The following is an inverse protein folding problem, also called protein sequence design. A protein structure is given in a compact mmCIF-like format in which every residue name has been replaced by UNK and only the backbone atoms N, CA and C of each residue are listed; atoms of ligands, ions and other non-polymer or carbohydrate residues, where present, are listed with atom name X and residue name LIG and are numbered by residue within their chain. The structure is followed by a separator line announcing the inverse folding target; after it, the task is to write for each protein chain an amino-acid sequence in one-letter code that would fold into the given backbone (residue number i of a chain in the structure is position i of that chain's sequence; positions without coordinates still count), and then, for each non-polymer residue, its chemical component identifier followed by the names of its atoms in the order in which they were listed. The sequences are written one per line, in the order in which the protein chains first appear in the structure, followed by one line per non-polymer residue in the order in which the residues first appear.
data_IF_359440272792
#
_entry.id   IF_359440272792
#
_cell.length_a   1.000
_cell.length_b   1.000
_cell.length_c   1.000
_cell.angle_alpha   90.00
_cell.angle_beta   90.00
_cell.angle_gamma   90.00
#
_symmetry.space_group_name_H-M   'P 1'
#
loop_
_entity.id
_entity.type
_entity.pdbx_description
1 polymer ?
#
# COMPACT_ATOMS: atom_id res chain seq x y z
N UNK A 1 14.75 19.41 -26.73
CA UNK A 1 14.59 19.59 -25.61
C UNK A 1 13.59 18.37 -24.49
N UNK A 2 12.35 18.07 -25.68
CA UNK A 2 11.57 16.57 -25.46
C UNK A 2 12.15 15.44 -24.47
N UNK A 3 13.79 15.05 -25.19
CA UNK A 3 14.14 13.68 -24.82
C UNK A 3 14.28 14.27 -23.41
N UNK A 4 15.27 14.93 -22.52
CA UNK A 4 15.67 15.56 -21.28
C UNK A 4 14.31 15.49 -20.43
N UNK A 5 13.08 15.94 -20.68
CA UNK A 5 12.47 15.89 -20.38
C UNK A 5 11.38 14.62 -19.66
N UNK A 6 11.54 13.42 -20.90
CA UNK A 6 11.02 12.04 -21.06
C UNK A 6 12.01 11.29 -20.14
N UNK A 7 13.37 11.57 -19.73
CA UNK A 7 13.91 10.72 -18.87
C UNK A 7 13.70 11.30 -17.64
N UNK A 8 13.63 11.84 -17.27
CA UNK A 8 13.31 12.88 -15.84
C UNK A 8 12.07 12.57 -15.47
N UNK A 9 11.20 11.79 -16.79
CA UNK A 9 9.85 11.37 -16.20
C UNK A 9 9.59 10.03 -15.38
N UNK A 10 10.34 9.47 -16.31
CA UNK A 10 10.31 8.01 -15.97
C UNK A 10 11.06 7.90 -14.40
N UNK A 11 12.42 8.29 -13.90
CA UNK A 11 12.83 8.66 -12.56
C UNK A 11 11.96 9.07 -11.39
N UNK A 12 10.88 10.20 -12.08
CA UNK A 12 10.02 10.87 -11.04
C UNK A 12 8.99 9.69 -10.51
N UNK A 13 8.35 8.74 -11.74
CA UNK A 13 7.10 7.66 -11.83
C UNK A 13 8.02 6.71 -10.86
N UNK A 14 9.15 6.08 -10.99
CA UNK A 14 9.78 5.03 -10.10
C UNK A 14 9.92 5.72 -9.02
N UNK A 15 10.13 6.84 -8.50
CA UNK A 15 10.20 7.71 -7.14
C UNK A 15 8.84 7.54 -6.59
N UNK A 16 7.79 7.61 -6.46
CA UNK A 16 6.74 7.80 -6.75
C UNK A 16 6.35 6.04 -6.41
N UNK A 17 6.40 5.13 -6.93
CA UNK A 17 6.47 3.90 -7.11
C UNK A 17 6.80 3.50 -5.42
N UNK A 18 7.88 3.91 -5.22
CA UNK A 18 8.82 3.83 -4.12
C UNK A 18 7.95 4.44 -2.87
N UNK A 19 7.54 5.53 -2.96
CA UNK A 19 6.71 6.27 -2.04
C UNK A 19 5.27 5.40 -1.75
N UNK A 20 4.96 5.15 -2.51
CA UNK A 20 3.45 4.24 -2.52
C UNK A 20 3.49 2.80 -1.58
N UNK A 21 4.79 2.55 -2.12
CA UNK A 21 5.26 1.67 -1.01
C UNK A 21 5.57 1.72 0.15
N UNK A 22 5.92 2.65 0.49
CA UNK A 22 6.47 2.74 1.41
C UNK A 22 5.11 2.91 2.52
N UNK A 23 4.21 4.20 2.17
CA UNK A 23 3.15 4.15 2.17
C UNK A 23 1.94 3.24 2.17
N UNK A 24 1.90 2.08 1.78
CA UNK A 24 1.34 0.86 2.07
C UNK A 24 1.95 -0.15 3.87
N UNK A 25 2.61 -0.09 3.39
CA UNK A 25 3.94 -0.85 4.76
C UNK A 25 3.35 0.14 6.04
N UNK A 26 3.32 1.84 5.70
CA UNK A 26 2.78 2.48 6.97
C UNK A 26 1.14 2.02 7.38
N UNK A 27 0.16 2.21 6.42
CA UNK A 27 -1.14 1.38 6.49
C UNK A 27 -1.00 0.18 6.91
N UNK A 28 -0.15 -0.76 6.79
CA UNK A 28 -0.27 -2.21 7.26
C UNK A 28 0.18 -2.15 8.60
N UNK A 29 1.01 -1.45 9.24
CA UNK A 29 1.83 -1.53 10.56
C UNK A 29 0.28 -0.64 11.67
N UNK A 30 -0.20 0.53 10.72
CA UNK A 30 -1.11 1.18 11.76
C UNK A 30 -2.50 -0.12 11.62
N UNK A 31 -2.81 -0.73 10.83
CA UNK A 31 -3.58 -1.86 10.50
C UNK A 31 -3.59 -3.06 11.85
N UNK A 32 -1.86 -3.13 11.92
CA UNK A 32 -2.03 -4.57 13.06
C UNK A 32 -2.02 -4.04 14.21
N UNK A 33 -1.40 -2.59 14.12
CA UNK A 33 -1.30 -1.89 15.70
C UNK A 33 -3.01 -1.65 16.06
N UNK A 34 -3.82 -1.25 15.22
CA UNK A 34 -5.15 -1.14 15.38
C UNK A 34 -5.88 -2.24 15.39
N UNK A 35 -5.69 -3.47 15.30
CA UNK A 35 -5.95 -4.60 15.40
C UNK A 35 -5.57 -5.06 16.91
N UNK A 36 -4.55 -5.18 17.73
CA UNK A 36 -3.91 -5.19 18.66
C UNK A 36 -4.59 -4.10 19.64
N UNK A 37 -5.05 -3.23 19.63
CA UNK A 37 -5.87 -2.08 20.62
C UNK A 37 -6.93 -2.86 20.39
N UNK A 38 -8.37 -3.28 19.17
CA UNK A 38 -9.17 -4.00 19.29
C UNK A 38 -9.38 -5.26 19.79
N UNK A 39 -8.18 -5.82 20.23
CA UNK A 39 -8.46 -7.05 21.12
C UNK A 39 -8.02 -6.45 22.56
N UNK A 40 -7.15 -5.87 22.94
CA UNK A 40 -6.65 -5.09 24.00
C UNK A 40 -8.14 -4.59 24.84
N UNK A 41 -8.35 -3.55 23.97
CA UNK A 41 -9.65 -2.63 24.29
C UNK A 41 -10.82 -2.78 24.76
N UNK A 42 -11.24 -4.54 24.67
CA UNK A 42 -12.12 -5.36 25.59
C UNK A 42 -12.02 -5.70 26.89
N UNK A 43 -10.27 -4.88 27.12
CA UNK A 43 -9.83 -4.82 28.81
C UNK A 43 -9.65 -3.29 29.30
N UNK A 44 -9.34 -2.51 28.41
CA UNK A 44 -9.10 -1.20 28.73
C UNK A 44 -9.84 -0.34 28.91
N UNK A 45 -11.32 -0.50 28.08
CA UNK A 45 -12.75 0.32 28.57
C UNK A 45 -13.43 -0.42 28.69
N UNK A 46 -14.23 -0.63 30.10
CA UNK A 46 -15.45 -1.68 29.90
C UNK A 46 -16.69 -0.74 29.69
N UNK A 47 -16.84 -1.47 28.47
CA UNK A 47 -18.32 -0.50 27.81
C UNK A 47 -19.30 -2.05 27.59
N UNK A 48 -20.01 -2.14 26.96
CA UNK A 48 -21.48 -2.82 26.45
C UNK A 48 -20.84 -4.17 25.60
N UNK A 49 -19.40 -3.46 24.99
CA UNK A 49 -18.63 -4.69 23.88
C UNK A 49 -18.11 -5.47 24.52
N UNK A 50 -19.10 -6.97 24.43
CA UNK A 50 -18.41 -8.20 25.24
C UNK A 50 -17.28 -8.69 23.93
N UNK A 51 -16.40 -9.55 24.88
CA UNK A 51 -15.14 -10.23 24.28
C UNK A 51 -15.07 -10.40 22.69
N UNK A 52 -16.84 -11.21 22.44
CA UNK A 52 -17.05 -11.69 21.16
C UNK A 52 -16.98 -10.35 20.11
N UNK A 53 -17.71 -9.18 20.50
CA UNK A 53 -17.07 -7.68 19.87
C UNK A 53 -16.00 -7.59 19.17
N UNK A 54 -15.16 -7.62 20.33
CA UNK A 54 -13.77 -7.42 20.21
C UNK A 54 -13.48 -7.94 18.99
N UNK A 55 -13.21 -9.21 19.11
CA UNK A 55 -12.94 -10.08 18.08
C UNK A 55 -13.60 -9.48 16.98
N UNK A 56 -14.75 -9.61 16.73
CA UNK A 56 -15.14 -9.30 15.57
C UNK A 56 -15.25 -8.03 14.42
N UNK A 57 -14.51 -6.91 15.94
CA UNK A 57 -14.12 -5.57 15.14
C UNK A 57 -12.50 -5.63 14.72
N UNK A 58 -11.94 -6.83 15.47
CA UNK A 58 -10.20 -6.41 15.22
C UNK A 58 -10.32 -7.77 13.99
N UNK A 59 -11.11 -8.68 13.42
CA UNK A 59 -11.01 -9.34 11.94
C UNK A 59 -11.36 -8.54 10.95
N UNK A 60 -12.02 -7.00 11.44
CA UNK A 60 -12.80 -6.79 10.15
C UNK A 60 -12.02 -5.26 9.77
N UNK A 61 -10.97 -5.10 10.70
CA UNK A 61 -10.11 -3.58 10.68
C UNK A 61 -8.62 -4.71 10.01
N UNK A 62 -8.04 -5.79 10.14
CA UNK A 62 -7.48 -6.59 9.35
C UNK A 62 -7.71 -6.68 7.87
N UNK A 63 -9.11 -7.23 7.61
CA UNK A 63 -9.34 -7.31 6.51
C UNK A 63 -9.70 -6.09 5.93
N UNK A 64 -9.90 -5.06 6.27
CA UNK A 64 -9.97 -3.77 5.74
C UNK A 64 -8.83 -3.34 5.44
N UNK A 65 -7.64 -3.65 6.35
CA UNK A 65 -6.42 -2.55 6.09
C UNK A 65 -5.45 -3.22 5.01
N UNK A 66 -6.15 -4.87 5.51
CA UNK A 66 -5.46 -5.80 3.72
C UNK A 66 -5.70 -5.27 2.58
N UNK A 67 -7.03 -5.01 2.75
CA UNK A 67 -7.36 -4.68 1.05
C UNK A 67 -7.04 -3.30 0.77
N UNK A 68 -6.64 -2.20 1.70
CA UNK A 68 -6.32 -0.98 1.24
C UNK A 68 -4.62 -1.30 1.27
N UNK A 69 -4.13 -1.89 1.87
CA UNK A 69 -2.55 -2.38 1.57
C UNK A 69 -2.48 -2.75 0.28
N UNK A 70 -2.98 -4.02 0.35
CA UNK A 70 -2.81 -4.44 -1.00
C UNK A 70 -2.79 -3.57 -2.70
N UNK A 71 -4.05 -2.71 -2.17
CA UNK A 71 -4.43 -2.04 -3.39
C UNK A 71 -3.08 -1.08 -3.42
N UNK A 72 -2.69 -0.33 -2.46
CA UNK A 72 -1.66 1.00 -2.50
C UNK A 72 -0.59 -0.02 -3.22
N UNK A 73 0.19 -1.10 -2.68
CA UNK A 73 0.82 -1.79 -2.86
C UNK A 73 0.98 -2.56 -4.32
N UNK A 74 -0.48 -2.67 -5.04
CA UNK A 74 -0.69 -3.22 -6.17
C UNK A 74 -0.62 -1.96 -7.80
N UNK A 75 -0.96 -0.85 -7.09
CA UNK A 75 -0.61 0.18 -7.96
C UNK A 75 0.97 0.67 -8.26
N UNK A 76 1.38 0.75 -6.45
CA UNK A 76 2.98 0.60 -6.81
C UNK A 76 3.66 0.26 -7.52
N UNK A 77 3.18 -1.39 -7.72
CA UNK A 77 3.79 -1.99 -8.77
C UNK A 77 3.75 -1.94 -10.49
N UNK A 78 2.19 -1.84 -10.54
CA UNK A 78 1.34 -1.22 -11.81
C UNK A 78 2.07 -0.47 -12.67
N UNK A 79 2.67 0.88 -11.90
CA UNK A 79 3.38 1.55 -12.10
C UNK A 79 4.80 1.56 -12.76
N UNK A 80 5.36 0.08 -11.76
CA UNK A 80 6.93 -0.34 -12.33
C UNK A 80 6.65 -0.97 -13.63
N UNK A 81 5.97 -1.73 -13.63
CA UNK A 81 5.42 -2.59 -14.79
C UNK A 81 5.62 -1.99 -16.19
N UNK A 82 4.48 -0.68 -15.63
CA UNK A 82 4.54 0.06 -17.15
C UNK A 82 5.87 0.73 -17.18
N UNK A 83 6.33 1.68 -16.76
CA UNK A 83 7.90 2.09 -16.89
C UNK A 83 8.63 0.36 -17.19
N UNK A 84 8.38 -0.53 -17.20
CA UNK A 84 9.60 -1.41 -17.69
C UNK A 84 8.86 -1.83 -19.41
N UNK A 85 7.54 -2.18 -19.85
CA UNK A 85 6.89 -2.21 -21.00
C UNK A 85 7.94 -0.87 -21.56
N UNK A 86 7.64 -0.02 -21.37
CA UNK A 86 7.72 0.97 -22.03
C UNK A 86 9.60 1.48 -22.25
N UNK A 87 10.44 0.97 -21.32
CA UNK A 87 11.52 0.80 -21.56
C UNK A 87 12.38 -0.25 -22.69
N UNK A 88 11.36 -1.20 -22.55
CA UNK A 88 11.77 -2.66 -23.69
C UNK A 88 11.48 -2.29 -24.89
N UNK A 89 9.84 -1.62 -25.21
CA UNK A 89 9.01 -1.36 -26.33
C UNK A 89 10.55 -0.16 -27.00
N UNK A 90 11.07 0.99 -26.42
CA UNK A 90 12.12 1.89 -26.69
C UNK A 90 13.24 1.32 -27.00
N UNK A 91 14.11 0.25 -25.94
CA UNK A 91 15.12 -1.38 -26.78
C UNK A 91 15.14 -1.58 -28.17
N UNK A 92 13.70 -2.42 -28.35
CA UNK A 92 13.54 -3.00 -29.50
C UNK A 92 13.31 -1.87 -30.63
N UNK A 93 13.05 -0.98 -30.61
CA UNK A 93 13.19 0.02 -31.79
C UNK A 93 14.49 1.10 -31.55
N UNK A 94 15.48 0.50 -31.03
CA UNK A 94 16.61 1.10 -31.33
C UNK A 94 18.05 0.10 -31.95
N UNK A 95 17.62 -1.07 -32.29
CA UNK A 95 18.08 -2.10 -32.67
C UNK A 95 17.50 -1.98 -34.30
#
# INVERSE_FOLDING_TARGET
MEEVVMEKRFHALRTISIILKVLAWIVAIFTVIGFIFALAGVNLFPGPYSPGVGFIFGVAVLIYGAIIFISIYALAEIILVLIAIEENTRRSKAE
#
